data_IF_762276710423
#
_entry.id   IF_762276710423
#
_cell.length_a   1.000
_cell.length_b   1.000
_cell.length_c   1.000
_cell.angle_alpha   90.00
_cell.angle_beta   90.00
_cell.angle_gamma   90.00
#
_symmetry.space_group_name_H-M   'P 1'
#
loop_
_entity.id
_entity.type
_entity.pdbx_description
1 polymer ?
#
# COMPACT_ATOMS: atom_id res chain seq x y z
N UNK A 1 -7.53 -8.09 -29.03
CA UNK A 1 -8.54 -8.91 -28.59
C UNK A 1 -9.65 -8.58 -28.18
N UNK A 2 -10.83 -8.47 -28.35
CA UNK A 2 -12.07 -7.87 -27.48
C UNK A 2 -12.13 -9.31 -26.92
N UNK A 3 -12.11 -10.07 -25.78
CA UNK A 3 -12.92 -10.91 -25.31
C UNK A 3 -13.92 -10.28 -25.03
N UNK A 4 -15.11 -10.54 -26.15
CA UNK A 4 -16.65 -10.22 -25.44
C UNK A 4 -16.94 -11.50 -24.60
N UNK A 5 -18.11 -11.05 -23.91
CA UNK A 5 -18.33 -12.24 -22.80
C UNK A 5 -19.50 -12.58 -23.72
N UNK A 6 -19.84 -13.77 -23.59
CA UNK A 6 -21.44 -13.84 -23.95
C UNK A 6 -22.42 -13.51 -23.10
N UNK A 7 -23.34 -13.02 -24.18
CA UNK A 7 -24.20 -11.89 -24.10
C UNK A 7 -25.43 -12.60 -22.90
N UNK A 8 -25.82 -14.00 -22.37
CA UNK A 8 -25.72 -14.33 -21.60
C UNK A 8 -25.30 -14.28 -20.23
N UNK A 9 -24.07 -14.15 -20.04
CA UNK A 9 -23.43 -14.07 -18.74
C UNK A 9 -23.20 -12.47 -18.46
N UNK A 10 -23.19 -11.44 -19.68
CA UNK A 10 -23.58 -9.76 -19.09
C UNK A 10 -24.29 -9.64 -18.44
N UNK A 11 -25.84 -10.30 -19.63
CA UNK A 11 -26.51 -9.90 -19.22
C UNK A 11 -27.09 -10.53 -17.66
N UNK A 12 -26.29 -11.05 -16.89
CA UNK A 12 -26.84 -11.74 -15.60
C UNK A 12 -25.87 -10.88 -14.38
N UNK A 13 -24.74 -10.09 -14.85
CA UNK A 13 -23.50 -9.94 -14.28
C UNK A 13 -24.63 -8.21 -14.01
N UNK A 14 -25.12 -7.67 -15.41
CA UNK A 14 -26.18 -6.17 -15.09
C UNK A 14 -27.27 -6.02 -14.17
N UNK A 15 -27.68 -7.52 -13.96
CA UNK A 15 -28.61 -7.52 -12.70
C UNK A 15 -28.34 -7.95 -11.48
N UNK A 16 -26.65 -7.96 -11.00
CA UNK A 16 -26.30 -7.93 -9.65
C UNK A 16 -25.91 -6.75 -9.44
N UNK A 17 -26.28 -6.55 -7.95
CA UNK A 17 -25.61 -4.99 -7.75
C UNK A 17 -24.32 -4.86 -7.62
N UNK A 18 -23.62 -3.67 -8.45
CA UNK A 18 -21.94 -3.82 -9.07
C UNK A 18 -21.10 -3.94 -7.58
N UNK A 19 -21.18 -3.66 -6.47
CA UNK A 19 -21.16 -4.26 -5.19
C UNK A 19 -21.04 -5.38 -4.92
N UNK A 20 -21.64 -6.35 -5.41
CA UNK A 20 -21.37 -7.84 -4.92
C UNK A 20 -20.34 -8.67 -5.62
N UNK A 21 -20.10 -7.94 -7.23
CA UNK A 21 -19.48 -8.56 -7.99
C UNK A 21 -18.04 -8.27 -7.28
N UNK A 22 -17.49 -7.48 -7.09
CA UNK A 22 -16.30 -7.26 -6.15
C UNK A 22 -16.32 -8.08 -5.53
N UNK A 23 -16.80 -8.98 -4.42
CA UNK A 23 -15.82 -9.65 -3.41
C UNK A 23 -16.30 -11.36 -3.90
N UNK A 24 -17.06 -11.15 -5.18
CA UNK A 24 -17.10 -12.54 -5.63
C UNK A 24 -16.37 -13.26 -6.69
N UNK A 25 -15.82 -11.81 -7.28
CA UNK A 25 -14.56 -12.09 -8.49
C UNK A 25 -13.25 -12.10 -7.52
N UNK A 26 -13.24 -10.54 -6.37
CA UNK A 26 -12.02 -11.09 -5.47
C UNK A 26 -11.96 -12.82 -4.83
N UNK A 27 -13.30 -13.63 -4.19
CA UNK A 27 -12.98 -14.56 -3.75
C UNK A 27 -12.98 -15.81 -4.72
N UNK A 28 -12.88 -15.58 -5.66
CA UNK A 28 -12.50 -16.36 -7.11
C UNK A 28 -11.43 -16.29 -7.65
N UNK A 29 -10.50 -15.17 -7.42
CA UNK A 29 -9.51 -14.79 -7.62
C UNK A 29 -8.34 -15.10 -6.66
N UNK A 30 -8.69 -15.30 -5.26
CA UNK A 30 -7.61 -15.40 -4.73
C UNK A 30 -7.87 -17.40 -4.17
N UNK A 31 -8.73 -17.78 -4.47
CA UNK A 31 -8.94 -19.08 -4.44
C UNK A 31 -8.42 -19.77 -5.36
N UNK A 32 -8.07 -18.86 -6.42
CA UNK A 32 -7.13 -19.61 -7.29
C UNK A 32 -5.53 -19.08 -7.03
N UNK A 33 -5.37 -18.24 -6.82
CA UNK A 33 -4.00 -17.65 -5.77
C UNK A 33 -3.51 -18.84 -4.70
N UNK A 34 -4.46 -18.89 -4.52
CA UNK A 34 -4.30 -19.96 -2.97
C UNK A 34 -3.72 -21.03 -3.33
N UNK A 35 -4.67 -22.10 -4.98
CA UNK A 35 -4.33 -23.25 -5.38
C UNK A 35 -3.00 -22.85 -6.01
N UNK A 36 -2.71 -21.92 -6.71
CA UNK A 36 -1.02 -21.63 -7.41
C UNK A 36 0.09 -21.56 -6.41
N UNK A 37 -0.53 -21.50 -5.13
CA UNK A 37 0.68 -21.48 -4.24
C UNK A 37 0.96 -19.95 -3.86
N UNK A 38 0.71 -19.05 -4.64
CA UNK A 38 1.00 -17.34 -5.08
C UNK A 38 1.01 -17.02 -3.17
N UNK A 39 2.18 -15.75 -3.09
CA UNK A 39 2.36 -15.61 -1.66
C UNK A 39 0.45 -14.16 -1.45
N UNK A 40 0.56 -14.05 -0.02
CA UNK A 40 -0.65 -13.46 0.10
C UNK A 40 -1.60 -14.08 -1.04
N UNK A 41 -2.73 -14.98 -1.35
CA UNK A 41 -3.43 -15.19 -2.09
C UNK A 41 -4.65 -14.19 -2.08
N UNK A 42 -5.12 -14.22 -0.84
CA UNK A 42 -6.19 -13.36 -0.82
C UNK A 42 -6.27 -12.05 -0.69
N UNK A 43 -5.21 -11.80 -0.76
CA UNK A 43 -5.04 -10.12 -1.25
C UNK A 43 -4.47 -9.83 -2.41
N UNK A 44 -3.63 -10.61 -3.10
CA UNK A 44 -3.12 -10.14 -4.91
C UNK A 44 -4.24 -10.61 -5.72
N UNK A 45 -4.74 -12.31 -5.33
CA UNK A 45 -6.03 -12.99 -6.25
C UNK A 45 -6.95 -12.18 -6.32
N UNK A 46 -7.55 -11.34 -5.07
CA UNK A 46 -8.92 -10.96 -4.94
C UNK A 46 -8.19 -9.44 -5.81
N UNK A 47 -7.45 -8.70 -5.58
CA UNK A 47 -7.32 -7.13 -6.77
C UNK A 47 -7.53 -8.46 -7.98
N UNK A 48 -6.38 -8.79 -8.65
CA UNK A 48 -6.11 -9.51 -9.67
C UNK A 48 -7.51 -10.04 -10.48
N UNK A 49 -8.38 -10.34 -9.54
CA UNK A 49 -10.01 -11.12 -9.76
C UNK A 49 -10.79 -10.02 -10.48
N UNK A 50 -10.26 -9.29 -9.47
CA UNK A 50 -11.52 -7.98 -9.76
C UNK A 50 -10.83 -7.34 -10.74
N UNK A 51 -9.75 -6.79 -11.12
CA UNK A 51 -8.82 -5.85 -12.17
C UNK A 51 -9.41 -6.55 -13.48
N UNK A 52 -9.00 -7.95 -13.03
CA UNK A 52 -9.46 -8.57 -14.87
C UNK A 52 -11.03 -8.26 -14.83
N UNK A 53 -11.94 -8.38 -14.24
CA UNK A 53 -13.60 -8.40 -14.40
C UNK A 53 -13.59 -6.54 -14.85
N UNK A 54 -12.96 -5.67 -14.07
CA UNK A 54 -13.17 -4.12 -14.43
C UNK A 54 -12.65 -4.07 -16.02
N UNK A 55 -11.23 -5.07 -16.18
CA UNK A 55 -10.76 -4.67 -17.43
C UNK A 55 -11.19 -5.05 -18.54
N UNK A 56 -12.42 -6.20 -18.26
CA UNK A 56 -13.78 -6.61 -19.20
C UNK A 56 -14.31 -5.77 -19.67
N UNK A 57 -14.71 -4.96 -18.84
CA UNK A 57 -15.88 -3.98 -18.78
C UNK A 57 -16.79 -4.11 -17.83
N UNK A 58 -16.59 -4.97 -17.31
CA UNK A 58 -17.81 -5.15 -16.01
C UNK A 58 -17.91 -4.42 -14.70
N UNK A 59 -18.78 -3.06 -14.43
CA UNK A 59 -18.61 -2.01 -12.98
C UNK A 59 -18.41 -3.29 -12.66
N UNK A 60 -17.71 -3.21 -11.72
CA UNK A 60 -17.19 -3.80 -10.45
C UNK A 60 -17.01 -2.51 -9.27
N UNK A 61 -17.82 -2.56 -8.27
CA UNK A 61 -17.59 -1.22 -7.34
C UNK A 61 -17.47 -1.50 -5.89
N UNK A 62 -16.53 -0.67 -5.20
CA UNK A 62 -15.87 -1.07 -4.18
C UNK A 62 -16.99 -1.60 -3.03
N UNK A 63 -17.00 -3.07 -1.92
CA UNK A 63 -17.74 -2.95 -1.30
C UNK A 63 -18.23 -1.88 -0.25
N UNK A 64 -19.57 -1.44 -0.03
CA UNK A 64 -19.65 -0.43 0.98
C UNK A 64 -18.98 -0.97 2.25
N UNK A 65 -18.13 0.56 3.01
CA UNK A 65 -16.90 -0.34 3.90
C UNK A 65 -16.36 -1.15 3.80
N UNK A 66 -15.88 -1.75 2.79
CA UNK A 66 -14.88 -3.06 2.59
C UNK A 66 -13.73 -2.70 2.60
N UNK A 67 -12.95 -1.54 2.57
CA UNK A 67 -11.71 -1.04 2.43
C UNK A 67 -11.82 -0.49 4.30
N UNK A 68 -12.61 0.08 4.92
CA UNK A 68 -12.88 0.42 6.12
C UNK A 68 -12.27 -0.51 7.32
N UNK A 69 -13.00 -2.27 6.70
CA UNK A 69 -13.23 -3.38 7.81
C UNK A 69 -12.30 -3.72 7.61
N UNK A 70 -11.66 -4.10 5.90
CA UNK A 70 -10.36 -4.56 6.14
C UNK A 70 -9.19 -4.07 6.48
N UNK A 71 -8.90 -2.43 6.41
CA UNK A 71 -7.90 -1.47 6.97
C UNK A 71 -8.23 -1.95 8.31
N UNK A 72 -9.35 -1.99 9.03
CA UNK A 72 -9.62 -2.44 10.86
C UNK A 72 -8.79 -3.34 10.93
N UNK A 73 -8.86 -4.65 10.69
CA UNK A 73 -8.42 -5.88 10.50
C UNK A 73 -7.33 -6.31 10.39
N UNK A 74 -6.58 -5.38 9.28
CA UNK A 74 -5.21 -5.90 8.94
C UNK A 74 -4.56 -4.92 9.98
N UNK A 75 -4.93 -4.21 10.36
CA UNK A 75 -4.18 -2.91 11.00
C UNK A 75 -4.00 -3.19 12.45
N UNK A 76 -5.16 -4.26 13.13
CA UNK A 76 -5.18 -4.76 14.34
C UNK A 76 -4.63 -5.86 14.24
N UNK A 77 -4.03 -6.71 13.10
CA UNK A 77 -3.18 -8.18 13.63
C UNK A 77 -1.91 -7.70 13.58
N UNK A 78 -1.32 -6.25 12.20
CA UNK A 78 -0.19 -5.51 12.24
C UNK A 78 0.15 -5.39 13.67
N UNK A 79 -0.80 -4.72 14.57
CA UNK A 79 -0.16 -3.84 15.70
C UNK A 79 0.09 -4.66 16.70
N UNK A 80 -0.66 -6.20 16.31
CA UNK A 80 -0.26 -7.24 17.77
C UNK A 80 1.18 -7.49 17.71
N UNK A 81 2.18 -7.75 16.65
CA UNK A 81 3.42 -7.75 16.25
C UNK A 81 4.06 -6.81 16.91
N UNK A 82 3.87 -5.82 17.63
CA UNK A 82 4.08 -5.02 18.64
C UNK A 82 4.68 -5.41 19.92
N UNK A 83 5.71 -5.54 20.72
CA UNK A 83 6.39 -5.94 21.66
C UNK A 83 7.23 -4.36 22.26
N UNK A 84 7.56 -4.78 23.31
CA UNK A 84 8.40 -3.94 24.37
C UNK A 84 9.66 -4.54 23.69
N UNK A 85 10.50 -5.18 23.10
CA UNK A 85 11.47 -5.37 22.82
C UNK A 85 11.77 -4.78 21.12
N UNK A 86 10.51 -5.17 20.40
CA UNK A 86 10.65 -4.65 19.49
C UNK A 86 10.70 -3.09 18.75
N UNK A 87 9.81 -2.33 19.83
CA UNK A 87 9.90 -0.75 20.06
C UNK A 87 11.02 -0.42 20.76
N UNK A 88 11.86 -1.03 21.73
CA UNK A 88 13.19 -0.22 21.85
C UNK A 88 14.41 -0.80 20.40
N UNK A 89 14.13 -1.63 19.66
CA UNK A 89 14.66 -1.81 18.98
C UNK A 89 14.54 -0.56 17.44
N UNK A 90 13.05 -0.27 17.19
CA UNK A 90 12.87 0.86 16.59
C UNK A 90 13.25 2.26 17.46
N UNK A 91 13.25 2.44 18.04
CA UNK A 91 13.51 3.51 19.57
C UNK A 91 15.32 3.77 19.27
N UNK A 92 15.71 2.54 19.25
CA UNK A 92 17.27 2.88 19.13
C UNK A 92 17.66 3.05 17.63
N UNK A 93 17.49 2.45 16.54
CA UNK A 93 17.33 3.21 15.28
C UNK A 93 16.44 3.96 14.75
N UNK A 94 16.20 5.33 15.65
CA UNK A 94 14.44 5.75 14.53
C UNK A 94 16.04 6.79 13.55
N UNK A 95 17.16 6.96 14.17
CA UNK A 95 18.07 8.55 13.08
C UNK A 95 17.93 7.47 11.85
N UNK A 96 18.57 6.17 11.96
CA UNK A 96 18.47 4.99 10.32
C UNK A 96 17.14 5.04 9.90
N UNK A 97 15.74 4.86 10.62
CA UNK A 97 14.64 4.90 10.25
C UNK A 97 14.24 6.16 9.57
N UNK A 98 14.56 7.30 9.92
CA UNK A 98 14.31 8.45 9.46
C UNK A 98 15.16 9.12 8.58
N UNK A 99 16.55 8.33 8.25
CA UNK A 99 17.32 8.68 7.11
C UNK A 99 17.04 7.64 5.82
N UNK A 100 16.42 6.60 6.14
CA UNK A 100 16.39 5.50 5.26
C UNK A 100 15.25 6.20 4.54
N UNK A 101 13.99 6.57 5.11
CA UNK A 101 12.56 7.40 5.09
C UNK A 101 12.88 8.49 3.96
N UNK A 102 13.65 9.46 4.60
CA UNK A 102 14.31 10.49 3.38
C UNK A 102 14.26 10.49 2.83
N UNK A 103 15.35 9.24 2.31
CA UNK A 103 15.86 8.90 0.89
C UNK A 103 15.21 8.31 0.38
N UNK A 104 14.29 7.64 0.69
CA UNK A 104 13.27 6.58 -0.15
C UNK A 104 12.10 7.93 -0.32
N UNK A 105 11.97 9.09 0.03
CA UNK A 105 11.16 9.97 -0.40
C UNK A 105 11.87 11.12 -1.46
N UNK A 106 13.67 11.13 -1.62
CA UNK A 106 14.33 11.70 -2.85
C UNK A 106 14.29 11.05 -3.68
N UNK A 107 13.66 9.31 -4.03
CA UNK A 107 13.77 8.51 -5.46
C UNK A 107 12.67 9.03 -5.76
N UNK A 108 11.59 9.58 -4.61
CA UNK A 108 10.72 10.02 -6.06
C UNK A 108 10.84 11.43 -6.73
N UNK A 109 11.90 12.47 -6.63
CA UNK A 109 12.94 13.26 -7.85
C UNK A 109 13.01 12.98 -9.12
N UNK A 110 13.27 11.22 -9.24
CA UNK A 110 13.27 10.69 -10.54
C UNK A 110 12.26 10.55 -11.08
N UNK A 111 10.73 10.24 -10.85
CA UNK A 111 9.62 10.21 -11.37
C UNK A 111 9.73 11.63 -11.36
N UNK A 112 9.64 12.47 -10.81
CA UNK A 112 9.12 13.63 -11.01
C UNK A 112 9.93 14.32 -12.66
N UNK A 113 11.26 14.12 -12.76
CA UNK A 113 12.13 14.34 -13.49
C UNK A 113 11.80 14.00 -14.43
N UNK A 114 11.34 12.57 -14.92
CA UNK A 114 10.78 11.36 -15.84
C UNK A 114 9.67 12.16 -16.50
N UNK A 115 8.70 13.12 -15.46
CA UNK A 115 7.16 12.67 -16.18
C UNK A 115 7.54 14.40 -16.98
N UNK A 116 8.37 15.47 -16.48
CA UNK A 116 8.77 16.62 -16.54
C UNK A 116 9.30 16.90 -17.57
N UNK A 117 10.59 15.53 -18.18
CA UNK A 117 11.38 15.79 -18.96
C UNK A 117 10.54 15.80 -20.78
N UNK A 118 8.96 15.04 -20.44
CA UNK A 118 8.34 14.56 -21.07
C UNK A 118 6.80 15.41 -21.36
N UNK A 119 7.05 16.40 -20.80
CA UNK A 119 5.49 17.44 -20.72
C UNK A 119 4.84 17.43 -20.30
N UNK A 120 4.54 16.93 -19.10
CA UNK A 120 3.51 16.83 -17.89
C UNK A 120 3.71 17.94 -16.92
N UNK A 121 2.72 18.54 -16.68
CA UNK A 121 2.98 19.94 -15.83
C UNK A 121 3.67 19.23 -14.25
N UNK A 122 4.34 20.09 -13.76
CA UNK A 122 5.06 19.98 -12.58
C UNK A 122 3.99 20.14 -11.67
N UNK A 123 2.82 20.02 -11.31
CA UNK A 123 1.95 19.56 -10.52
C UNK A 123 1.41 17.97 -10.90
N UNK A 124 1.71 17.90 -11.75
CA UNK A 124 1.02 16.79 -12.41
C UNK A 124 2.27 15.28 -12.04
N UNK A 125 3.69 15.97 -12.53
CA UNK A 125 4.55 15.35 -12.55
C UNK A 125 4.92 15.16 -10.60
N UNK A 126 4.35 15.77 -9.62
CA UNK A 126 5.22 16.36 -8.71
C UNK A 126 4.06 14.88 -7.96
N UNK A 127 3.33 15.12 -7.79
CA UNK A 127 2.10 14.62 -7.07
C UNK A 127 1.94 13.15 -7.87
N UNK A 128 2.07 13.01 -8.67
CA UNK A 128 2.16 11.47 -9.39
C UNK A 128 3.00 10.94 -8.95
N UNK A 129 4.47 11.59 -8.85
CA UNK A 129 5.48 10.88 -8.45
C UNK A 129 5.78 10.56 -6.71
N UNK A 130 5.07 11.31 -5.95
CA UNK A 130 5.43 11.51 -4.34
C UNK A 130 4.49 10.08 -3.90
N UNK A 131 5.21 9.40 -2.94
CA UNK A 131 4.44 8.44 -1.95
C UNK A 131 3.42 8.62 -1.52
N UNK A 132 1.88 8.42 -1.98
CA UNK A 132 0.72 8.43 -0.97
C UNK A 132 -0.56 7.23 -1.25
N UNK A 133 -1.76 7.95 -0.27
CA UNK A 133 -2.95 7.59 -1.29
C UNK A 133 -3.17 8.23 -2.36
N UNK A 134 -3.92 7.63 -3.31
CA UNK A 134 -3.97 8.30 -4.53
C UNK A 134 -5.34 9.12 -4.45
N UNK A 135 -6.04 9.21 -3.52
CA UNK A 135 -6.99 10.07 -3.21
C UNK A 135 -6.66 11.61 -2.45
N UNK A 136 -5.51 10.98 -2.02
CA UNK A 136 -4.89 12.37 -1.21
C UNK A 136 -3.76 13.28 -1.94
N UNK A 137 -3.31 12.67 -2.95
CA UNK A 137 -2.38 12.85 -3.97
C UNK A 137 -3.42 13.77 -5.19
N UNK A 138 -4.58 13.62 -5.68
CA UNK A 138 -5.32 14.06 -6.45
C UNK A 138 -6.05 15.25 -5.42
N UNK A 139 -6.16 14.63 -4.36
CA UNK A 139 -7.21 16.25 -3.64
C UNK A 139 -5.42 16.79 -3.47
N UNK A 140 -4.78 16.94 -3.07
CA UNK A 140 -3.33 17.65 -2.81
C UNK A 140 -2.87 18.66 -4.17
N UNK A 141 -3.12 18.04 -5.22
CA UNK A 141 -2.81 18.18 -6.97
C UNK A 141 -3.95 19.32 -7.14
N UNK A 142 -5.44 18.86 -6.87
CA UNK A 142 -6.49 19.62 -7.51
C UNK A 142 -6.33 21.31 -7.90
N UNK A 143 -5.69 21.60 -6.46
CA UNK A 143 -5.98 23.09 -6.45
C UNK A 143 -4.54 24.30 -7.05
N UNK A 144 -3.40 22.98 -7.41
CA UNK A 144 -2.49 23.52 -8.68
C UNK A 144 -2.47 22.90 -10.05
N UNK A 145 -3.97 22.62 -9.93
CA UNK A 145 -4.10 22.54 -11.93
C UNK A 145 -3.46 21.23 -12.26
N UNK A 146 -3.20 20.11 -11.45
CA UNK A 146 -2.57 18.24 -11.35
C UNK A 146 -4.08 17.94 -12.87
N UNK A 147 -3.10 17.46 -13.70
CA UNK A 147 -3.96 16.83 -14.53
C UNK A 147 -4.25 15.11 -13.15
N UNK A 148 -5.42 14.76 -12.82
CA UNK A 148 -6.07 14.58 -11.81
C UNK A 148 -6.50 12.41 -12.33
N UNK A 149 -6.39 12.77 -13.22
CA UNK A 149 -6.65 10.97 -13.87
C UNK A 149 -5.04 10.88 -13.87
N UNK A 150 -4.12 11.41 -14.64
CA UNK A 150 -2.48 10.82 -14.82
C UNK A 150 -2.06 10.70 -13.23
N UNK A 151 -2.21 11.45 -12.59
CA UNK A 151 -1.84 11.04 -10.62
C UNK A 151 -3.04 10.08 -10.05
N UNK A 152 -4.07 10.07 -10.28
CA UNK A 152 -4.84 8.72 -9.51
C UNK A 152 -4.33 7.46 -10.51
N UNK A 153 -4.26 7.70 -12.00
CA UNK A 153 -3.05 6.20 -12.76
C UNK A 153 -2.12 6.03 -12.45
N UNK A 154 -0.88 6.81 -12.05
CA UNK A 154 0.16 6.65 -11.75
C UNK A 154 0.22 6.10 -10.27
N UNK A 155 -0.68 6.07 -9.49
CA UNK A 155 -0.28 5.55 -7.77
C UNK A 155 -1.19 4.31 -8.13
N UNK A 156 -2.44 3.70 -8.51
CA UNK A 156 -2.69 2.61 -8.44
C UNK A 156 -1.72 1.71 -9.81
N UNK A 157 -1.31 2.20 -10.23
CA UNK A 157 -0.34 1.11 -11.57
C UNK A 157 1.08 0.72 -10.12
N UNK A 158 1.28 1.71 -9.54
CA UNK A 158 2.37 1.72 -8.55
C UNK A 158 2.19 0.68 -7.96
N UNK A 159 0.77 0.73 -6.86
CA UNK A 159 0.44 -0.30 -5.66
C UNK A 159 0.51 -1.60 -6.92
N UNK A 160 -0.19 -2.01 -7.55
CA UNK A 160 -0.62 -2.65 -8.72
C UNK A 160 1.20 -3.46 -8.69
N UNK A 161 1.98 -2.60 -9.20
CA UNK A 161 3.65 -2.86 -9.62
C UNK A 161 4.42 -3.93 -8.53
N UNK A 162 4.02 -2.84 -7.34
CA UNK A 162 4.54 -3.37 -6.22
C UNK A 162 3.98 -4.16 -5.10
N UNK A 163 2.47 -4.25 -5.51
CA UNK A 163 1.84 -5.50 -4.45
C UNK A 163 2.06 -6.93 -5.52
N UNK A 164 2.02 -6.48 -6.58
CA UNK A 164 2.31 -8.44 -7.07
C UNK A 164 3.67 -8.37 -7.47
N UNK A 165 4.46 -7.53 -7.71
CA UNK A 165 5.90 -7.85 -8.33
C UNK A 165 6.78 -7.88 -7.01
N UNK A 166 6.36 -7.45 -5.61
CA UNK A 166 7.79 -7.86 -4.79
C UNK A 166 7.74 -9.20 -4.04
N UNK A 167 6.33 -9.47 -3.55
CA UNK A 167 6.29 -11.00 -3.09
C UNK A 167 6.61 -11.88 -3.97
N UNK A 168 6.23 -11.90 -5.26
CA UNK A 168 6.41 -12.66 -6.25
C UNK A 168 7.94 -12.77 -6.57
N UNK A 169 8.83 -11.79 -6.54
CA UNK A 169 10.05 -11.60 -6.72
C UNK A 169 10.96 -12.23 -5.48
N UNK A 170 10.30 -11.88 -4.19
CA UNK A 170 11.05 -12.71 -3.74
C UNK A 170 11.01 -13.97 -3.16
N UNK A 171 9.12 -14.23 -2.70
CA UNK A 171 8.99 -15.68 -3.42
C UNK A 171 9.95 -16.83 -4.21
N UNK A 172 10.49 -15.99 -5.42
CA UNK A 172 10.83 -16.58 -5.92
C UNK A 172 12.23 -16.35 -6.34
N UNK A 173 13.08 -15.39 -5.73
CA UNK A 173 14.67 -15.61 -5.60
C UNK A 173 15.12 -16.10 -4.44
N UNK A 174 14.12 -16.00 -3.35
CA UNK A 174 14.47 -16.64 -1.93
C UNK A 174 13.27 -18.10 -1.62
N UNK A 175 13.02 -19.07 -2.39
CA UNK A 175 12.56 -20.03 -2.41
C UNK A 175 13.06 -20.84 -1.11
N UNK A 176 14.06 -21.00 -0.86
CA UNK A 176 14.81 -22.09 -0.07
C UNK A 176 14.50 -21.66 1.24
N UNK A 177 14.44 -20.26 1.77
CA UNK A 177 13.94 -19.59 3.46
C UNK A 177 12.67 -20.63 3.68
N UNK A 178 12.85 -21.09 4.86
CA UNK A 178 11.80 -21.89 4.97
C UNK A 178 11.33 -20.40 5.95
N UNK A 179 9.79 -20.33 5.85
CA UNK A 179 9.26 -19.52 6.27
C UNK A 179 9.21 -19.48 7.97
N UNK A 180 9.52 -19.18 8.48
CA UNK A 180 9.97 -19.89 10.32
C UNK A 180 8.19 -19.86 10.50
N UNK A 181 8.41 -21.13 11.11
CA UNK A 181 6.77 -21.34 11.41
C UNK A 181 6.77 -20.73 13.19
N UNK A 182 5.88 -19.02 12.99
CA UNK A 182 6.29 -18.66 13.84
C UNK A 182 4.45 -19.37 14.34
N UNK A 183 4.60 -19.85 15.57
CA UNK A 183 3.14 -20.45 16.42
C UNK A 183 2.78 -19.25 16.91
N UNK A 184 1.48 -18.56 15.87
CA UNK A 184 1.03 -17.85 16.10
C UNK A 184 0.62 -17.94 17.83
N UNK A 185 0.58 -16.85 18.45
CA UNK A 185 -0.55 -17.17 19.75
C UNK A 185 -1.78 -16.88 19.49
N UNK A 186 -2.42 -17.77 20.53
CA UNK A 186 -3.87 -18.15 20.01
C UNK A 186 -4.84 -16.89 20.80
N UNK A 187 -5.95 -16.73 19.91
CA UNK A 187 -6.60 -15.52 20.20
C UNK A 187 -7.48 -15.26 21.28
N UNK A 188 -7.35 -14.12 21.87
CA UNK A 188 -8.08 -13.83 22.94
C UNK A 188 -9.11 -12.99 22.48
N UNK A 189 -10.40 -13.34 23.25
CA UNK A 189 -11.45 -12.81 22.74
C UNK A 189 -11.95 -11.34 23.24
N UNK A 190 -11.31 -11.25 24.96
CA UNK A 190 -11.70 -10.58 25.53
C UNK A 190 -10.39 -9.21 24.59
N UNK A 191 -9.63 -9.10 24.56
CA UNK A 191 -8.50 -8.24 24.15
C UNK A 191 -8.77 -8.03 22.79
N UNK A 192 -9.09 -8.88 22.15
CA UNK A 192 -9.53 -8.52 20.33
C UNK A 192 -10.69 -7.52 20.70
N UNK A 193 -12.07 -7.68 21.11
CA UNK A 193 -13.07 -6.89 21.21
C UNK A 193 -12.84 -5.55 21.72
N UNK A 194 -11.99 -5.49 22.96
CA UNK A 194 -11.54 -4.06 23.47
C UNK A 194 -10.56 -3.18 22.01
N UNK A 195 -9.47 -4.37 21.69
CA UNK A 195 -8.59 -3.45 20.66
C UNK A 195 -9.83 -3.29 19.16
N UNK A 196 -10.58 -3.90 18.94
CA UNK A 196 -11.20 -3.81 17.61
C UNK A 196 -12.23 -2.19 17.96
N UNK A 197 -12.77 -2.74 19.51
CA UNK A 197 -13.66 -1.50 19.73
C UNK A 197 -12.70 -0.01 19.94
N UNK A 198 -11.58 -0.06 20.62
CA UNK A 198 -11.33 1.11 20.68
C UNK A 198 -10.77 1.68 19.71
N UNK A 199 -9.62 0.78 18.21
CA UNK A 199 -9.66 0.99 17.14
C UNK A 199 -10.48 1.81 16.40
N UNK A 200 -12.02 1.41 16.07
CA UNK A 200 -12.59 1.77 15.41
C UNK A 200 -13.06 2.98 15.94
N UNK A 201 -13.51 3.40 17.30
CA UNK A 201 -13.57 4.56 17.94
C UNK A 201 -12.01 5.60 17.48
N UNK A 202 -11.17 5.54 18.09
CA UNK A 202 -10.01 6.80 17.37
C UNK A 202 -9.92 6.32 15.98
N UNK A 203 -10.24 5.30 14.94
CA UNK A 203 -10.30 5.93 13.82
C UNK A 203 -11.54 6.31 13.05
N UNK A 204 -12.57 6.51 13.90
CA UNK A 204 -14.10 7.93 13.72
C UNK A 204 -13.93 9.17 14.12
N UNK A 205 -12.92 9.19 15.28
CA UNK A 205 -12.12 10.68 15.41
C UNK A 205 -11.16 10.89 14.62
N UNK A 206 -10.29 10.56 14.09
CA UNK A 206 -9.20 10.44 13.05
C UNK A 206 -9.79 10.70 11.99
N UNK A 207 -11.43 10.00 11.25
CA UNK A 207 -12.31 10.31 10.30
C UNK A 207 -12.72 11.30 10.36
N UNK A 208 -13.20 12.21 11.36
CA UNK A 208 -13.76 13.18 11.49
C UNK A 208 -12.58 14.33 11.25
N UNK A 209 -11.68 14.34 12.25
CA UNK A 209 -10.21 15.17 11.52
C UNK A 209 -9.52 15.04 10.28
N UNK A 210 -10.59 14.12 9.29
CA UNK A 210 -10.16 14.20 7.73
C UNK A 210 -8.40 13.45 7.99
N UNK A 211 -8.15 12.72 8.85
CA UNK A 211 -6.83 12.01 8.70
C UNK A 211 -6.63 11.01 7.63
N UNK A 212 -5.63 10.83 6.47
CA UNK A 212 -5.31 9.78 6.02
C UNK A 212 -5.50 8.89 6.24
N UNK A 213 -5.62 7.50 5.83
CA UNK A 213 -6.08 6.33 6.25
C UNK A 213 -6.49 6.07 7.95
N UNK A 214 -7.71 6.77 8.23
CA UNK A 214 -7.73 6.65 9.35
C UNK A 214 -8.27 5.80 10.23
N UNK A 215 -8.68 4.74 9.71
CA UNK A 215 -9.13 3.03 10.19
C UNK A 215 -7.84 2.40 9.78
N UNK A 216 -6.89 2.34 8.97
CA UNK A 216 -5.77 1.76 9.14
C UNK A 216 -4.96 2.68 10.55
N UNK A 217 -4.64 3.38 10.34
CA UNK A 217 -3.74 4.42 11.31
C UNK A 217 -4.26 4.07 12.82
N UNK A 218 -5.87 4.50 12.93
CA UNK A 218 -6.63 4.22 14.11
C UNK A 218 -6.08 3.02 14.60
N UNK A 219 -6.68 2.47 13.74
CA UNK A 219 -6.52 0.78 14.62
C UNK A 219 -5.43 0.13 14.68
N UNK A 220 -4.09 0.55 14.19
CA UNK A 220 -2.49 0.15 14.09
C UNK A 220 -2.54 1.02 15.63
N UNK A 221 -2.64 2.58 15.65
CA UNK A 221 -1.96 2.78 16.66
C UNK A 221 -2.58 2.31 18.17
N UNK A 222 -3.97 1.90 18.20
CA UNK A 222 -4.64 1.14 19.22
C UNK A 222 -3.91 -0.27 19.99
N UNK A 223 -4.37 -0.97 18.53
CA UNK A 223 -3.35 -2.42 19.06
C UNK A 223 -1.98 -2.28 19.18
N UNK A 224 -1.25 -1.63 18.59
CA UNK A 224 0.33 -1.66 18.63
C UNK A 224 0.34 -0.84 20.03
N UNK A 225 -0.24 0.00 21.10
CA UNK A 225 0.04 0.38 21.71
C UNK A 225 -0.20 -0.31 23.21
N UNK A 226 -1.49 -0.82 23.46
CA UNK A 226 -1.56 -2.10 23.63
C UNK A 226 -1.08 -3.15 23.56
N UNK A 227 -0.50 -3.55 22.31
CA UNK A 227 0.19 -4.83 22.59
C UNK A 227 1.79 -4.90 23.04
N UNK A 228 2.44 -3.30 23.18
CA UNK A 228 3.39 -2.77 23.78
C UNK A 228 3.40 -2.46 25.50
N UNK A 229 2.20 -1.85 25.67
CA UNK A 229 1.87 -1.60 27.39
C UNK A 229 1.53 -3.02 27.87
N UNK A 230 1.12 -3.70 27.53
CA UNK A 230 0.58 -4.68 28.12
C UNK A 230 1.13 -6.04 27.93
N UNK A 231 1.96 -6.16 26.93
CA UNK A 231 2.93 -7.62 26.13
C UNK A 231 1.89 -8.42 25.78
N UNK A 232 1.32 -7.99 24.89
CA UNK A 232 0.27 -9.12 24.66
C UNK A 232 0.83 -9.75 23.19
N UNK A 233 0.97 -11.38 24.10
CA UNK A 233 1.33 -12.29 22.94
C UNK A 233 -0.15 -13.05 22.50
N UNK A 234 -0.92 -12.54 21.80
CA UNK A 234 -2.15 -12.61 21.07
C UNK A 234 -2.38 -12.62 19.53
N UNK A 235 -2.72 -13.42 18.70
CA UNK A 235 -3.02 -13.38 17.17
C UNK A 235 -4.37 -12.69 17.04
N UNK A 236 -4.34 -12.93 15.65
CA UNK A 236 -5.97 -12.82 15.54
C UNK A 236 -6.43 -14.11 14.80
N UNK A 237 -8.08 -14.31 14.91
CA UNK A 237 -8.77 -15.58 14.91
C UNK A 237 -8.23 -16.56 13.66
N UNK A 238 -8.44 -17.42 13.27
CA UNK A 238 -7.83 -18.17 12.06
C UNK A 238 -8.88 -17.43 11.08
N UNK A 239 -8.21 -17.43 9.70
CA UNK A 239 -8.99 -16.37 8.68
C UNK A 239 -9.45 -15.26 8.55
N UNK A 240 -9.42 -14.78 10.01
CA UNK A 240 -10.29 -12.80 10.14
C UNK A 240 -8.46 -12.10 9.32
N UNK A 241 -7.36 -12.72 9.38
CA UNK A 241 -6.36 -11.89 8.43
C UNK A 241 -6.83 -12.14 6.72
N UNK A 242 -7.18 -13.57 6.28
CA UNK A 242 -7.51 -13.31 5.07
C UNK A 242 -8.74 -12.95 4.50
N UNK A 243 -9.69 -12.97 5.21
CA UNK A 243 -11.24 -11.60 5.47
C UNK A 243 -10.49 -10.48 4.88
N UNK A 244 -9.65 -10.10 6.35
CA UNK A 244 -9.22 -8.60 5.87
C UNK A 244 -7.80 -8.69 4.65
N UNK A 245 -7.56 -9.35 3.99
CA UNK A 245 -6.40 -9.48 2.99
C UNK A 245 -8.01 -9.40 1.50
N UNK A 246 -8.77 -10.22 2.08
CA UNK A 246 -9.84 -10.35 0.75
C UNK A 246 -10.97 -8.80 0.53
N UNK A 247 -11.05 -8.51 1.62
CA UNK A 247 -11.94 -6.81 1.45
C UNK A 247 -10.85 -5.63 0.75
N UNK A 248 -9.59 -5.90 1.46
CA UNK A 248 -8.64 -4.61 0.42
C UNK A 248 -8.23 -5.17 -0.54
N UNK A 249 -8.31 -6.32 -1.13
CA UNK A 249 -7.82 -6.79 -2.56
C UNK A 249 -9.04 -6.45 -3.48
N UNK A 250 -10.34 -6.87 -2.86
CA UNK A 250 -11.18 -6.67 -3.99
C UNK A 250 -11.43 -4.94 -4.36
N UNK A 251 -11.48 -4.45 -3.27
CA UNK A 251 -11.57 -2.82 -2.99
C UNK A 251 -10.44 -2.31 -4.12
N UNK A 252 -9.25 -2.22 -3.45
CA UNK A 252 -8.32 -2.14 -4.72
C UNK A 252 -8.32 -2.31 -5.78
N UNK A 253 -8.70 -3.69 -6.46
CA UNK A 253 -8.93 -4.01 -7.66
C UNK A 253 -9.99 -2.64 -8.47
N UNK A 254 -11.03 -2.83 -7.76
CA UNK A 254 -11.61 -1.60 -8.12
C UNK A 254 -10.95 -0.34 -8.60
N UNK A 255 -9.96 -0.05 -8.45
CA UNK A 255 -9.09 0.95 -8.77
C UNK A 255 -8.44 1.03 -10.48
N UNK A 256 -9.00 -0.44 -11.05
CA UNK A 256 -8.04 -0.55 -12.22
C UNK A 256 -9.14 -0.73 -13.15
N UNK A 257 -9.16 0.06 -14.06
CA UNK A 257 -9.89 0.65 -15.38
C UNK A 257 -9.35 0.79 -16.67
N UNK A 258 -9.51 -0.48 -17.93
CA UNK A 258 -8.93 -0.15 -19.16
C UNK A 258 -8.67 0.90 -19.65
N UNK A 259 -9.84 1.60 -19.10
CA UNK A 259 -9.65 3.31 -20.46
C UNK A 259 -8.18 3.83 -19.52
N UNK A 260 -7.97 3.81 -18.52
CA UNK A 260 -6.15 4.38 -17.85
C UNK A 260 -5.50 3.47 -19.16
N UNK A 261 -4.83 2.58 -19.12
CA UNK A 261 -4.52 1.42 -19.91
C UNK A 261 -4.20 1.97 -21.27
N UNK A 262 -5.39 2.39 -22.08
CA UNK A 262 -5.50 2.94 -23.42
C UNK A 262 -4.81 4.51 -23.51
N UNK A 263 -5.55 5.50 -23.08
CA UNK A 263 -5.62 6.67 -23.06
C UNK A 263 -4.12 7.26 -22.67
N UNK A 264 -3.50 6.76 -21.76
CA UNK A 264 -2.18 7.07 -21.51
C UNK A 264 -0.61 6.10 -21.34
N UNK A 265 -0.62 5.20 -22.54
CA UNK A 265 0.31 4.05 -22.12
C UNK A 265 1.68 4.30 -22.30
N UNK A 266 1.92 6.04 -22.69
CA UNK A 266 3.54 6.31 -22.86
C UNK A 266 3.76 7.25 -20.97
N UNK A 267 2.53 7.96 -20.42
CA UNK A 267 2.77 7.97 -19.00
C UNK A 267 2.53 7.13 -18.14
N UNK A 268 1.87 5.66 -18.63
CA UNK A 268 2.21 4.92 -17.63
C UNK A 268 3.60 3.97 -17.99
N UNK A 269 4.39 4.11 -18.32
CA UNK A 269 5.55 3.52 -18.76
C UNK A 269 6.37 4.41 -17.97
N UNK A 270 6.47 5.31 -18.18
CA UNK A 270 6.91 6.14 -17.81
C UNK A 270 7.17 5.88 -16.12
N UNK A 271 5.50 5.86 -15.12
CA UNK A 271 5.52 5.76 -13.88
C UNK A 271 5.96 4.06 -13.65
N UNK A 272 5.63 3.12 -14.61
CA UNK A 272 6.47 1.62 -14.24
C UNK A 272 7.84 1.81 -14.32
N UNK A 273 8.93 2.64 -15.19
CA UNK A 273 10.21 2.82 -14.94
C UNK A 273 10.49 3.68 -13.72
N UNK A 274 10.28 5.10 -13.40
CA UNK A 274 10.52 6.06 -12.12
C UNK A 274 10.13 4.56 -10.86
N UNK A 275 9.11 3.55 -10.94
CA UNK A 275 8.98 3.30 -10.05
C UNK A 275 9.73 1.90 -9.81
N UNK A 276 10.23 1.18 -11.08
CA UNK A 276 11.39 0.58 -11.13
C UNK A 276 12.60 0.83 -10.18
N UNK A 277 12.86 2.38 -11.10
CA UNK A 277 14.23 3.21 -10.67
C UNK A 277 14.25 2.92 -9.16
N UNK A 278 13.10 3.41 -8.65
CA UNK A 278 13.21 3.49 -6.98
C UNK A 278 13.20 2.78 -6.27
N UNK A 279 12.79 1.42 -6.78
CA UNK A 279 13.04 -0.10 -6.18
C UNK A 279 14.47 -0.53 -6.28
N UNK A 280 14.89 0.01 -7.11
CA UNK A 280 16.71 -0.37 -7.83
C UNK A 280 17.21 0.38 -6.80
N UNK A 281 17.16 1.42 -6.27
CA UNK A 281 17.82 2.26 -5.59
C UNK A 281 17.63 2.03 -4.15
N UNK A 282 16.27 1.93 -3.73
CA UNK A 282 16.08 1.54 -2.33
C UNK A 282 16.99 0.26 -2.14
N UNK A 283 17.34 -0.93 -2.56
CA UNK A 283 18.08 -1.87 -2.85
C UNK A 283 19.68 -1.48 -2.11
N UNK A 284 20.31 -1.03 -2.73
CA UNK A 284 21.60 -0.49 -1.98
C UNK A 284 21.77 0.39 -1.04
N UNK A 285 20.22 1.40 -0.98
CA UNK A 285 20.75 2.09 0.24
C UNK A 285 20.15 1.01 1.38
N UNK A 286 19.33 0.28 1.28
CA UNK A 286 18.88 -0.55 2.51
C UNK A 286 19.89 -1.94 2.66
N UNK A 287 20.88 -2.14 2.13
CA UNK A 287 22.20 -2.74 2.35
C UNK A 287 23.13 -1.58 2.82
N UNK A 288 23.47 -0.68 2.32
CA UNK A 288 24.09 -0.23 3.22
C UNK A 288 23.62 0.30 4.76
N UNK A 289 22.39 0.77 4.80
CA UNK A 289 22.04 0.61 6.50
C UNK A 289 21.73 -0.65 7.20
N UNK A 290 21.89 -1.85 6.21
CA UNK A 290 21.99 -3.06 7.19
C UNK A 290 23.18 -3.17 7.78
N UNK A 291 24.30 -3.10 6.72
CA UNK A 291 25.81 -3.04 7.64
C UNK A 291 25.82 -1.94 8.32
N UNK A 292 25.30 -0.91 8.28
CA UNK A 292 25.76 -0.16 9.40
C UNK A 292 25.03 -0.06 10.78
N UNK A 293 23.92 -1.00 10.39
CA UNK A 293 23.15 -1.22 12.44
C UNK A 293 23.12 -2.45 12.38
N UNK A 294 23.23 -3.70 11.34
CA UNK A 294 23.21 -5.15 11.84
C UNK A 294 21.60 -5.42 12.03
N UNK A 295 20.74 -4.96 11.24
CA UNK A 295 19.33 -4.94 11.15
C UNK A 295 19.42 -5.91 9.62
N UNK A 296 18.33 -7.09 9.55
CA UNK A 296 17.98 -7.88 8.93
C UNK A 296 18.05 -7.05 7.10
N UNK A 297 18.70 -7.30 6.07
CA UNK A 297 18.41 -6.46 5.04
C UNK A 297 17.40 -6.48 4.39
N UNK A 298 16.92 -7.57 4.48
CA UNK A 298 15.28 -8.10 3.60
C UNK A 298 14.18 -7.18 4.11
N UNK A 299 14.33 -6.90 6.09
CA UNK A 299 13.15 -6.04 6.30
C UNK A 299 13.58 -4.61 6.07
N UNK A 300 14.83 -3.86 5.86
CA UNK A 300 15.05 -2.90 5.32
C UNK A 300 14.61 -2.67 4.07
N UNK A 301 14.65 -3.56 3.26
CA UNK A 301 14.46 -3.39 1.70
C UNK A 301 12.87 -3.15 1.36
N UNK A 302 11.78 -4.37 2.26
CA UNK A 302 10.57 -4.26 2.23
C UNK A 302 10.30 -2.25 2.77
N UNK A 303 10.91 -2.30 4.02
CA UNK A 303 10.22 -0.78 4.69
C UNK A 303 10.55 0.54 3.60
N UNK A 304 11.38 0.08 2.75
CA UNK A 304 12.15 1.36 1.44
C UNK A 304 11.44 1.16 0.39
N UNK A 305 10.92 0.02 0.08
CA UNK A 305 10.23 0.08 -1.32
C UNK A 305 8.78 0.90 -0.97
N UNK A 306 8.33 1.80 -2.11
CA UNK A 306 7.24 2.72 -2.28
C UNK A 306 5.72 1.82 -2.38
N UNK A 307 5.56 0.98 -0.90
CA UNK A 307 4.13 0.32 -1.51
C UNK A 307 3.05 0.66 -0.60
N UNK A 308 1.97 0.49 0.40
CA UNK A 308 1.08 0.51 1.00
C UNK A 308 1.44 -0.16 2.48
N UNK A 309 1.28 0.16 3.36
CA UNK A 309 1.33 0.32 4.90
C UNK A 309 1.14 -1.55 5.08
N UNK A 310 -0.74 -1.76 4.57
CA UNK A 310 -0.60 -3.24 4.81
C UNK A 310 -0.34 -4.16 3.97
N UNK A 311 0.28 -3.80 2.96
CA UNK A 311 0.61 -4.93 1.76
C UNK A 311 1.82 -5.05 1.85
N UNK A 312 3.02 -4.05 2.66
CA UNK A 312 4.09 -4.39 2.83
C UNK A 312 4.38 -4.81 4.31
N UNK A 313 3.83 -4.70 5.29
CA UNK A 313 3.66 -5.49 6.62
C UNK A 313 2.93 -7.21 6.57
N UNK A 314 1.83 -7.09 5.15
CA UNK A 314 1.87 -8.72 5.30
C UNK A 314 2.64 -9.65 4.74
N UNK A 315 3.42 -8.50 3.63
CA UNK A 315 4.26 -9.20 2.61
C UNK A 315 5.75 -9.26 3.56
N UNK A 316 5.65 -8.43 4.60
CA UNK A 316 6.65 -8.65 5.81
C UNK A 316 6.40 -10.07 6.62
N UNK A 317 5.44 -10.06 6.90
CA UNK A 317 4.83 -11.10 7.83
C UNK A 317 5.19 -12.52 7.04
N UNK A 318 3.73 -12.34 6.09
CA UNK A 318 4.48 -13.85 4.73
C UNK A 318 5.74 -14.14 4.31
N UNK A 319 6.85 -13.24 4.98
CA UNK A 319 8.36 -13.68 4.33
C UNK A 319 9.34 -13.94 5.73
N UNK A 320 8.60 -13.77 6.94
CA UNK A 320 8.76 -14.11 8.04
C UNK A 320 10.03 -13.08 9.05
N UNK A 321 9.82 -11.70 8.57
CA UNK A 321 10.62 -10.51 8.45
C UNK A 321 9.62 -9.76 9.74
N UNK A 322 10.39 -8.69 10.23
CA UNK A 322 10.06 -7.78 11.37
C UNK A 322 9.25 -6.56 10.78
N UNK A 323 7.96 -7.51 10.80
CA UNK A 323 6.60 -6.59 10.63
C UNK A 323 6.46 -5.26 11.28
N UNK A 324 7.15 -4.75 12.36
CA UNK A 324 6.58 -3.59 13.10
C UNK A 324 7.71 -2.51 12.73
N UNK A 325 8.89 -2.98 12.09
CA UNK A 325 10.12 -2.49 11.75
C UNK A 325 9.40 -1.87 10.34
N UNK A 326 9.09 -2.57 9.61
CA UNK A 326 8.41 -2.37 8.11
C UNK A 326 7.40 -1.02 8.33
N UNK A 327 6.45 -1.51 9.38
CA UNK A 327 4.89 -0.74 9.92
C UNK A 327 5.95 0.54 9.63
N UNK A 328 6.57 0.68 10.82
CA UNK A 328 7.51 1.64 11.10
C UNK A 328 7.94 2.77 10.34
N UNK A 329 8.60 2.21 9.45
CA UNK A 329 9.34 3.24 7.88
C UNK A 329 7.95 3.72 7.52
N UNK A 330 7.40 2.84 7.10
CA UNK A 330 5.64 3.18 5.76
C UNK A 330 4.88 3.90 6.64
N UNK A 331 4.65 3.97 7.94
CA UNK A 331 3.79 5.10 8.37
C UNK A 331 4.81 6.28 8.38
N UNK A 332 5.82 6.36 9.20
CA UNK A 332 6.41 7.76 9.05
C UNK A 332 6.87 8.34 7.68
N UNK A 333 7.19 7.61 6.49
CA UNK A 333 7.26 7.92 5.47
C UNK A 333 5.82 8.46 5.04
N UNK A 334 4.87 7.93 5.17
CA UNK A 334 3.10 8.41 4.83
C UNK A 334 3.22 9.69 5.81
N UNK A 335 3.59 10.02 7.07
CA UNK A 335 3.28 11.11 7.56
C UNK A 335 4.20 12.53 7.25
N UNK A 336 5.42 11.85 6.75
CA UNK A 336 6.74 12.99 6.42
C UNK A 336 6.24 13.54 4.92
N UNK A 337 5.75 12.69 3.95
CA UNK A 337 5.11 13.13 2.48
C UNK A 337 3.90 13.63 2.79
N UNK A 338 2.79 13.17 3.58
CA UNK A 338 1.64 14.24 4.19
C UNK A 338 1.72 15.50 4.50
N UNK A 339 2.50 15.89 5.59
CA UNK A 339 2.95 17.14 6.18
C UNK A 339 3.96 18.00 5.25
N UNK A 340 4.64 17.18 4.67
CA UNK A 340 6.02 18.51 3.99
C UNK A 340 5.61 18.13 2.06
N UNK A 341 4.94 17.40 1.66
CA UNK A 341 4.55 17.18 0.20
C UNK A 341 3.98 18.50 -0.26
N UNK A 342 2.88 19.81 0.69
CA UNK A 342 2.71 20.89 -0.01
C UNK A 342 3.45 21.85 0.36
N UNK A 343 4.23 21.96 1.34
CA UNK A 343 5.48 22.62 2.03
C UNK A 343 6.38 22.67 0.51
N UNK A 344 6.94 21.45 0.27
CA UNK A 344 7.82 21.10 -0.68
C UNK A 344 7.30 21.94 -1.99
N UNK A 345 6.16 21.88 -2.37
CA UNK A 345 5.83 21.64 -3.68
C UNK A 345 5.47 23.49 -3.90
N UNK A 346 5.11 24.28 -2.73
CA UNK A 346 5.26 25.55 -3.10
C UNK A 346 6.69 26.22 -3.28
N UNK A 347 7.18 25.67 -2.25
CA UNK A 347 8.97 26.45 -2.01
C UNK A 347 9.34 25.90 -3.93
N UNK A 348 9.29 24.62 -4.39
CA UNK A 348 9.84 24.02 -5.23
C UNK A 348 9.37 24.67 -6.69
N UNK A 349 8.11 24.75 -6.88
CA UNK A 349 7.00 26.01 -7.79
C UNK A 349 7.43 27.20 -7.91
N UNK A 350 7.85 27.91 -6.28
CA UNK A 350 8.53 29.31 -7.17
C UNK A 350 9.73 29.12 -7.35
N UNK A 351 10.33 28.42 -7.33
CA UNK A 351 11.85 28.83 -8.13
C UNK A 351 11.90 28.32 -9.92
N UNK A 352 11.01 26.65 -9.80
CA UNK A 352 10.68 26.73 -11.35
C UNK A 352 10.06 27.95 -12.21
N UNK A 353 9.43 28.16 -11.26
CA UNK A 353 8.45 29.21 -11.95
C UNK A 353 9.51 31.05 -12.56
N UNK A 354 10.72 31.18 -11.26
CA UNK A 354 11.79 32.04 -11.23
C UNK A 354 12.83 31.66 -11.96
N UNK A 355 12.98 30.71 -12.60
CA UNK A 355 13.97 29.80 -13.32
C UNK A 355 13.93 30.18 -15.25
N UNK A 356 11.71 29.87 -15.20
CA UNK A 356 11.06 29.95 -16.66
C UNK A 356 11.22 31.42 -17.07
N UNK A 357 11.12 32.11 -16.32
CA UNK A 357 11.15 34.03 -16.76
C UNK A 357 12.26 34.37 -16.88
N UNK A 358 13.50 34.08 -16.37
CA UNK A 358 14.94 34.00 -16.62
C UNK A 358 15.81 33.62 -17.73
N UNK A 359 14.91 32.94 -18.98
CA UNK A 359 15.73 32.61 -19.97
C UNK A 359 14.90 32.62 -21.18
#
# INVERSE_FOLDING_TARGET
MTIKLPPALAGLLARCKPWILSPLAGALGGGLAHLLGWPLPWMIGALLGVAALRCLGCLTLPMPHGIKVGQWIIATGIGLHFNPAVLEQILAHLALVLVGTLLTVLTCVIGIVLHRRHGESFATAYFASMPGGASEMVNLGRPHGAELQHVAASHSLRMMLVLVGIPAIYTWLFAGGQAATITQPGPDAGWLALLFALGGLVALVFQRWRFPNAWQLGALLVSGLFSVAFDLHIGLPDGAGEVGQWLLGSSLGCHFERSFFRRAPAFMLRTLLATVAAVLLAVPIALLMSWGSGLDARTLVLGMVPGGIAEMSLTAEALGLVVPLVTAMQVLRLLLVLFLARPVFRFWSGRVMQEGDAG
#
